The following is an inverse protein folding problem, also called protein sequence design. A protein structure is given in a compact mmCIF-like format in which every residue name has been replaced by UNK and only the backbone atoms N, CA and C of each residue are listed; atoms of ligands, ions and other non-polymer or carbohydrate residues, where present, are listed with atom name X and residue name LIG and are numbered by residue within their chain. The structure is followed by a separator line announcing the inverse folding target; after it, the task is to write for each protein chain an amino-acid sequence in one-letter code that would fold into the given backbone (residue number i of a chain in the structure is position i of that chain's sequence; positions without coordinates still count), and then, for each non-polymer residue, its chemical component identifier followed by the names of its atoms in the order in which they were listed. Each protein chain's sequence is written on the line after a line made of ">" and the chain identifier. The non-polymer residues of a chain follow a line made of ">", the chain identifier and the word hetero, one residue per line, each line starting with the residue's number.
data_IF_200512262446
#
_entry.id   IF_200512262446
#
_cell.length_a   1.000
_cell.length_b   1.000
_cell.length_c   1.000
_cell.angle_alpha   90.00
_cell.angle_beta   90.00
_cell.angle_gamma   90.00
#
_symmetry.space_group_name_H-M   'P 1'
#
loop_
_entity.id
_entity.type
_entity.pdbx_description
1 polymer ?
#
# COMPACT_ATOMS: atom_id res chain seq x y z
N UNK A 1 -25.97 2.04 -19.70
CA UNK A 1 -25.96 2.28 -18.38
C UNK A 1 -26.91 3.50 -18.46
N UNK A 2 -27.89 3.21 -17.07
CA UNK A 2 -28.98 4.18 -17.12
C UNK A 2 -28.59 5.80 -17.57
N UNK A 3 -27.80 6.20 -16.70
CA UNK A 3 -27.02 7.63 -16.92
C UNK A 3 -26.88 7.94 -18.34
N UNK A 4 -26.69 7.04 -19.48
CA UNK A 4 -26.39 7.25 -20.47
C UNK A 4 -27.43 6.81 -21.26
N UNK A 5 -28.62 6.63 -20.57
CA UNK A 5 -29.53 6.13 -21.89
C UNK A 5 -30.82 7.65 -21.47
N UNK A 6 -30.69 8.15 -19.92
CA UNK A 6 -30.83 9.54 -19.51
C UNK A 6 -30.02 10.72 -20.41
N UNK A 7 -28.28 10.84 -20.14
CA UNK A 7 -28.36 11.57 -21.41
C UNK A 7 -28.40 11.57 -22.72
N UNK A 8 -28.43 10.41 -23.69
CA UNK A 8 -28.95 10.37 -25.02
C UNK A 8 -30.63 10.89 -25.00
N UNK A 9 -31.51 11.19 -24.03
CA UNK A 9 -32.78 11.62 -24.08
C UNK A 9 -32.99 12.63 -23.46
N UNK A 10 -32.29 13.41 -22.74
CA UNK A 10 -31.78 14.94 -22.59
C UNK A 10 -31.33 15.59 -24.32
N UNK A 11 -30.05 15.07 -24.56
CA UNK A 11 -29.80 15.36 -26.17
C UNK A 11 -30.48 15.31 -26.92
N UNK A 12 -31.63 14.41 -27.53
CA UNK A 12 -32.56 13.97 -28.13
C UNK A 12 -33.59 15.60 -27.90
N UNK A 13 -33.99 15.81 -26.65
CA UNK A 13 -35.13 17.10 -26.27
C UNK A 13 -34.38 17.95 -26.91
N UNK A 14 -33.02 18.26 -26.52
CA UNK A 14 -32.31 19.28 -27.06
C UNK A 14 -32.11 19.78 -28.43
N UNK A 15 -31.82 18.71 -29.08
CA UNK A 15 -31.62 18.54 -30.83
C UNK A 15 -33.23 18.99 -31.45
N UNK A 16 -34.31 18.69 -30.61
CA UNK A 16 -35.50 18.77 -31.03
C UNK A 16 -36.02 20.12 -30.80
N UNK A 17 -35.46 21.00 -29.56
CA UNK A 17 -36.26 22.24 -28.93
C UNK A 17 -35.00 23.40 -30.64
N UNK A 18 -33.79 22.68 -30.56
CA UNK A 18 -33.45 23.74 -31.34
C UNK A 18 -33.13 23.49 -32.87
N UNK A 19 -33.60 22.33 -33.37
CA UNK A 19 -34.58 22.00 -34.35
C UNK A 19 -35.71 22.73 -34.81
N UNK A 20 -36.36 22.66 -33.83
CA UNK A 20 -38.06 23.33 -33.95
C UNK A 20 -37.61 24.87 -34.01
N UNK A 21 -36.65 25.15 -33.44
CA UNK A 21 -36.46 26.53 -33.61
C UNK A 21 -35.78 27.24 -35.08
N UNK A 22 -34.80 26.33 -35.59
CA UNK A 22 -34.12 26.33 -36.82
C UNK A 22 -35.22 26.10 -37.76
N UNK A 23 -36.28 24.59 -37.64
CA UNK A 23 -36.99 24.31 -38.75
C UNK A 23 -38.53 24.73 -38.70
N UNK A 24 -39.24 25.10 -37.22
CA UNK A 24 -40.57 25.47 -37.37
C UNK A 24 -40.06 27.14 -37.59
N UNK A 25 -41.82 26.62 -38.42
CA UNK A 25 -42.50 28.22 -39.24
C UNK A 25 -42.52 29.49 -38.24
N UNK A 26 -42.23 29.36 -37.37
CA UNK A 26 -42.26 30.50 -36.22
C UNK A 26 -41.72 31.59 -36.84
N UNK A 27 -40.00 31.17 -37.03
CA UNK A 27 -38.90 32.37 -37.97
C UNK A 27 -39.70 33.03 -39.01
N UNK A 28 -39.68 31.50 -39.62
CA UNK A 28 -40.15 31.55 -41.34
C UNK A 28 -41.40 32.42 -41.61
N UNK A 29 -42.40 32.19 -40.64
CA UNK A 29 -43.61 32.54 -41.01
C UNK A 29 -43.64 34.45 -40.61
N UNK A 30 -42.78 35.21 -39.36
CA UNK A 30 -42.53 35.80 -38.92
C UNK A 30 -41.77 36.76 -40.07
N UNK A 31 -40.92 36.25 -40.92
CA UNK A 31 -40.48 36.63 -42.13
C UNK A 31 -41.07 36.70 -43.34
N UNK A 32 -41.66 36.23 -43.84
CA UNK A 32 -42.69 36.52 -44.62
C UNK A 32 -44.05 37.06 -44.30
N UNK A 33 -44.58 37.58 -43.08
CA UNK A 33 -45.68 38.24 -42.53
C UNK A 33 -45.05 39.82 -42.32
N UNK A 34 -44.02 39.91 -42.15
CA UNK A 34 -42.80 40.88 -42.45
C UNK A 34 -42.77 41.52 -43.77
N UNK A 35 -42.59 40.28 -44.39
CA UNK A 35 -42.17 41.34 -46.21
C UNK A 35 -43.52 41.55 -46.45
N UNK A 36 -44.52 40.91 -46.24
CA UNK A 36 -45.93 40.99 -46.79
C UNK A 36 -46.30 42.62 -45.81
N UNK A 37 -46.13 42.72 -45.12
CA UNK A 37 -46.41 43.88 -44.16
C UNK A 37 -45.63 45.57 -44.67
N UNK A 38 -44.14 45.17 -45.39
CA UNK A 38 -43.26 46.25 -45.37
C UNK A 38 -44.23 46.40 -47.15
N UNK A 39 -44.54 45.22 -47.96
CA UNK A 39 -45.34 45.63 -49.30
C UNK A 39 -46.46 46.18 -49.06
N UNK A 40 -47.23 45.85 -48.34
CA UNK A 40 -48.40 46.83 -48.03
C UNK A 40 -48.70 47.59 -47.70
N UNK A 41 -47.67 48.33 -47.05
CA UNK A 41 -47.73 49.40 -46.54
C UNK A 41 -46.98 50.40 -47.25
N UNK A 42 -46.02 49.68 -47.98
CA UNK A 42 -45.48 50.61 -49.60
C UNK A 42 -46.35 51.14 -50.64
N UNK A 43 -47.41 49.62 -50.73
CA UNK A 43 -48.93 50.17 -50.87
C UNK A 43 -49.29 51.13 -50.31
N UNK A 44 -49.53 51.31 -49.39
CA UNK A 44 -50.06 52.37 -49.35
C UNK A 44 -49.85 53.84 -49.38
N UNK A 45 -48.70 54.01 -49.05
CA UNK A 45 -47.81 55.24 -48.98
C UNK A 45 -48.21 55.53 -50.31
N UNK A 46 -47.62 54.82 -51.64
CA UNK A 46 -48.05 54.98 -53.02
C UNK A 46 -49.93 55.83 -53.19
N UNK A 47 -50.43 54.93 -52.54
CA UNK A 47 -51.69 55.78 -52.98
C UNK A 47 -51.84 56.48 -52.01
N UNK A 48 -51.74 57.70 -51.01
CA UNK A 48 -51.34 58.47 -50.18
C UNK A 48 -50.77 59.50 -50.93
N UNK A 49 -49.73 58.59 -51.65
CA UNK A 49 -48.68 59.98 -52.79
C UNK A 49 -49.86 60.39 -53.89
N UNK A 50 -50.90 59.42 -54.49
CA UNK A 50 -51.42 59.71 -55.39
C UNK A 50 -52.42 60.96 -55.04
N UNK A 51 -52.79 61.36 -53.77
CA UNK A 51 -53.90 61.75 -53.27
C UNK A 51 -53.33 63.06 -53.38
N UNK A 52 -52.42 63.03 -52.87
CA UNK A 52 -51.68 64.67 -53.00
C UNK A 52 -51.85 65.23 -54.50
N UNK A 53 -51.70 64.35 -54.95
CA UNK A 53 -51.61 65.22 -57.11
C UNK A 53 -52.63 65.15 -57.42
N UNK A 54 -53.38 64.28 -57.41
CA UNK A 54 -55.02 64.44 -57.95
C UNK A 54 -56.24 64.75 -57.66
N UNK A 55 -56.77 65.53 -57.61
CA UNK A 55 -57.59 66.24 -57.11
C UNK A 55 -59.10 65.53 -57.75
N UNK A 56 -59.20 65.26 -59.06
CA UNK A 56 -59.87 64.54 -59.92
C UNK A 56 -60.32 63.72 -59.54
N UNK A 57 -61.20 63.01 -58.86
CA UNK A 57 -61.21 61.50 -58.70
C UNK A 57 -61.04 61.11 -56.84
N UNK A 58 -61.31 62.18 -56.36
CA UNK A 58 -60.97 61.76 -54.79
C UNK A 58 -61.90 60.72 -54.09
N UNK A 59 -63.19 60.84 -54.22
CA UNK A 59 -64.39 59.81 -53.07
C UNK A 59 -63.70 58.30 -54.14
N UNK A 60 -63.18 58.06 -55.03
CA UNK A 60 -62.58 56.41 -55.02
C UNK A 60 -61.53 56.53 -55.01
N UNK A 61 -60.35 57.33 -55.12
CA UNK A 61 -58.90 57.27 -54.14
C UNK A 61 -59.23 57.11 -52.79
N UNK A 62 -59.77 58.25 -52.12
CA UNK A 62 -60.26 57.68 -50.80
C UNK A 62 -60.48 56.40 -49.95
N UNK A 63 -61.51 55.69 -50.46
CA UNK A 63 -62.05 54.69 -50.33
C UNK A 63 -61.25 53.41 -50.34
N UNK A 64 -59.82 53.63 -51.34
CA UNK A 64 -58.75 53.03 -51.92
C UNK A 64 -57.78 53.16 -50.70
N UNK A 65 -57.50 54.04 -50.47
CA UNK A 65 -56.59 54.07 -49.28
C UNK A 65 -57.31 53.75 -47.99
N UNK A 66 -58.46 53.95 -47.38
CA UNK A 66 -59.31 53.58 -46.40
C UNK A 66 -59.37 51.87 -46.31
N UNK A 67 -59.32 51.25 -47.96
CA UNK A 67 -59.32 49.82 -47.72
C UNK A 67 -57.85 49.10 -48.08
N UNK A 68 -56.72 49.99 -48.14
CA UNK A 68 -55.64 49.39 -48.17
C UNK A 68 -55.02 49.87 -46.60
N UNK A 69 -55.23 50.55 -45.70
CA UNK A 69 -55.42 51.00 -44.15
C UNK A 69 -55.87 49.95 -43.58
N UNK A 70 -56.73 49.26 -43.99
CA UNK A 70 -57.52 48.00 -42.86
C UNK A 70 -56.60 47.18 -43.28
N UNK A 71 -56.29 46.44 -44.96
CA UNK A 71 -55.59 45.34 -45.05
C UNK A 71 -54.00 45.79 -44.22
N UNK A 72 -53.61 46.83 -44.24
CA UNK A 72 -52.07 46.87 -43.56
C UNK A 72 -52.17 47.27 -42.01
N UNK A 73 -53.69 47.32 -41.39
CA UNK A 73 -53.56 46.78 -40.00
C UNK A 73 -53.84 45.24 -39.55
N UNK A 74 -54.77 45.02 -40.69
CA UNK A 74 -54.80 43.11 -40.81
C UNK A 74 -53.82 42.11 -40.94
N UNK A 75 -52.95 43.09 -41.78
CA UNK A 75 -51.37 42.24 -42.05
C UNK A 75 -50.29 42.25 -41.34
N UNK A 76 -50.41 43.36 -39.79
CA UNK A 76 -49.66 44.04 -39.09
C UNK A 76 -49.62 43.24 -38.00
N UNK A 77 -51.08 43.43 -37.79
CA UNK A 77 -51.24 42.51 -36.37
C UNK A 77 -51.16 40.75 -36.73
N UNK A 78 -50.79 40.15 -37.91
CA UNK A 78 -50.55 39.20 -38.39
C UNK A 78 -48.70 38.84 -38.37
N UNK A 79 -48.14 39.70 -38.59
CA UNK A 79 -47.06 40.12 -38.14
C UNK A 79 -46.26 39.73 -36.88
N UNK A 80 -47.25 40.91 -36.14
CA UNK A 80 -46.66 40.99 -34.75
C UNK A 80 -47.31 39.31 -33.78
N UNK A 81 -48.18 38.91 -33.88
CA UNK A 81 -48.27 37.63 -33.98
C UNK A 81 -47.40 36.41 -34.11
N UNK A 82 -46.94 36.31 -35.53
CA UNK A 82 -45.87 35.68 -35.40
C UNK A 82 -44.56 36.00 -35.02
N UNK A 83 -44.24 37.24 -34.88
CA UNK A 83 -43.11 38.06 -34.37
C UNK A 83 -42.96 37.75 -32.54
N UNK A 84 -44.14 37.75 -32.17
CA UNK A 84 -44.37 37.29 -30.37
C UNK A 84 -44.07 35.82 -30.17
N UNK A 85 -44.56 34.75 -31.10
CA UNK A 85 -44.60 33.57 -31.37
C UNK A 85 -43.16 33.17 -31.37
N UNK A 86 -42.25 33.81 -32.43
CA UNK A 86 -41.16 33.40 -32.64
C UNK A 86 -40.13 33.98 -31.61
N UNK A 87 -40.55 35.35 -30.78
CA UNK A 87 -39.79 35.32 -29.46
C UNK A 87 -39.98 34.53 -28.24
N UNK A 88 -40.85 34.29 -28.21
CA UNK A 88 -41.48 33.25 -27.35
C UNK A 88 -40.48 31.89 -27.05
N UNK A 89 -40.25 31.49 -28.47
CA UNK A 89 -39.87 30.31 -28.46
C UNK A 89 -38.47 30.21 -28.53
N UNK A 90 -37.97 31.38 -29.12
CA UNK A 90 -36.38 31.89 -28.91
C UNK A 90 -36.01 31.63 -27.80
N UNK A 91 -36.62 32.34 -26.43
CA UNK A 91 -36.43 32.26 -25.14
C UNK A 91 -36.29 31.17 -24.91
N UNK A 92 -37.66 29.92 -25.31
CA UNK A 92 -37.53 28.82 -24.81
C UNK A 92 -36.32 27.93 -25.40
N UNK A 93 -36.05 28.25 -26.52
CA UNK A 93 -35.12 27.08 -26.94
C UNK A 93 -33.29 27.52 -25.91
N UNK A 94 -33.35 29.15 -26.25
CA UNK A 94 -32.10 29.48 -25.37
C UNK A 94 -32.23 28.99 -23.96
N UNK A 95 -33.23 29.13 -22.82
CA UNK A 95 -33.42 28.45 -21.92
C UNK A 95 -33.39 27.06 -21.73
N UNK A 96 -33.53 26.35 -22.49
CA UNK A 96 -33.37 24.89 -22.39
C UNK A 96 -31.38 24.38 -22.88
N UNK A 97 -30.79 25.26 -23.80
CA UNK A 97 -29.81 25.35 -23.93
C UNK A 97 -28.56 25.22 -22.94
N UNK A 98 -29.31 26.89 -22.04
CA UNK A 98 -28.13 27.17 -20.83
C UNK A 98 -28.53 26.14 -20.20
N UNK A 99 -29.60 25.89 -19.84
CA UNK A 99 -30.27 24.98 -18.91
C UNK A 99 -29.30 23.49 -18.98
N UNK A 100 -29.07 22.80 -20.18
CA UNK A 100 -28.15 21.84 -20.75
C UNK A 100 -26.51 21.43 -20.18
N UNK A 101 -26.18 23.17 -20.56
CA UNK A 101 -24.78 22.97 -20.52
C UNK A 101 -24.19 23.39 -19.36
N UNK A 102 -25.59 24.68 -18.25
CA UNK A 102 -24.71 24.79 -17.62
C UNK A 102 -25.30 23.87 -15.89
N UNK A 103 -26.34 22.90 -15.88
CA UNK A 103 -26.44 22.26 -15.23
C UNK A 103 -26.39 20.97 -15.39
N UNK A 104 -27.01 20.65 -16.38
CA UNK A 104 -27.50 19.16 -16.88
C UNK A 104 -26.83 18.15 -16.97
N UNK A 105 -25.53 18.50 -17.67
CA UNK A 105 -23.95 18.15 -17.93
C UNK A 105 -23.21 17.92 -17.10
N UNK A 106 -23.35 18.66 -15.78
CA UNK A 106 -22.68 18.26 -14.83
C UNK A 106 -23.64 17.68 -13.75
N UNK A 107 -24.29 17.46 -13.60
CA UNK A 107 -25.89 16.47 -12.73
C UNK A 107 -25.14 15.24 -13.26
N UNK A 108 -25.79 14.39 -14.95
CA UNK A 108 -25.21 13.51 -15.67
C UNK A 108 -23.85 12.57 -15.48
N UNK A 109 -22.82 13.75 -15.10
CA UNK A 109 -21.55 13.40 -14.37
C UNK A 109 -21.65 12.71 -12.97
N UNK A 110 -22.33 13.03 -12.38
CA UNK A 110 -22.41 13.16 -10.66
C UNK A 110 -23.21 12.05 -10.93
N UNK A 111 -24.49 11.74 -11.54
CA UNK A 111 -25.40 10.52 -11.79
C UNK A 111 -24.37 9.53 -11.98
N UNK A 112 -23.13 9.29 -12.93
CA UNK A 112 -22.62 8.69 -13.74
C UNK A 112 -21.59 8.29 -12.52
N UNK A 113 -20.85 8.96 -11.90
CA UNK A 113 -19.56 8.53 -10.65
C UNK A 113 -20.37 8.12 -9.34
N UNK A 114 -21.95 8.85 -9.34
CA UNK A 114 -22.26 7.87 -7.93
C UNK A 114 -21.58 7.00 -7.60
N UNK A 115 -21.47 6.54 -6.15
CA UNK A 115 -20.83 5.72 -5.16
C UNK A 115 -19.45 4.90 -5.55
N UNK A 116 -18.88 5.27 -6.93
CA UNK A 116 -17.39 4.64 -7.39
C UNK A 116 -16.78 5.04 -6.04
N UNK A 117 -16.54 6.30 -6.29
CA UNK A 117 -15.46 6.24 -5.00
C UNK A 117 -15.57 6.18 -3.73
N UNK A 118 -16.61 6.20 -3.24
CA UNK A 118 -16.99 5.55 -1.88
C UNK A 118 -16.75 3.73 -1.78
N UNK A 119 -17.10 3.46 -2.88
CA UNK A 119 -16.84 1.90 -3.08
C UNK A 119 -15.48 1.53 -3.23
N UNK A 120 -14.70 2.20 -3.94
CA UNK A 120 -13.50 2.21 -4.38
C UNK A 120 -12.34 2.43 -2.80
N UNK A 121 -12.68 3.12 -2.32
CA UNK A 121 -11.98 3.90 -1.22
C UNK A 121 -12.42 2.56 0.00
N UNK A 122 -14.02 2.28 0.21
CA UNK A 122 -13.69 0.77 1.15
C UNK A 122 -12.75 -0.28 0.50
N UNK A 123 -12.77 -0.64 -0.62
CA UNK A 123 -12.29 -1.92 -1.06
C UNK A 123 -10.98 -1.38 -0.37
N UNK A 124 -10.32 -0.48 -0.91
CA UNK A 124 -8.96 0.30 -0.79
C UNK A 124 -8.48 0.07 0.89
N UNK A 125 -9.38 0.50 1.64
CA UNK A 125 -8.94 0.88 3.33
C UNK A 125 -9.22 -0.92 3.96
N UNK A 126 -10.04 -1.71 3.33
CA UNK A 126 -9.96 -3.14 3.71
C UNK A 126 -8.85 -3.82 2.86
N UNK A 127 -8.26 -3.53 2.00
CA UNK A 127 -6.42 -3.86 1.39
C UNK A 127 -5.88 -3.62 2.91
N UNK A 128 -5.70 -2.12 2.59
CA UNK A 128 -4.73 -1.35 3.59
C UNK A 128 -4.64 -1.82 5.15
N UNK A 129 -5.84 -2.14 5.62
CA UNK A 129 -6.11 -2.93 6.54
C UNK A 129 -5.66 -4.34 6.95
N UNK A 130 -5.84 -5.03 6.05
CA UNK A 130 -5.52 -6.75 6.09
C UNK A 130 -3.97 -6.57 5.83
N UNK A 131 -3.21 -5.62 5.18
CA UNK A 131 -2.00 -5.57 5.14
C UNK A 131 -1.04 -5.12 6.10
N UNK A 132 -1.47 -4.10 7.05
CA UNK A 132 -1.02 -3.78 8.16
C UNK A 132 -1.40 -4.80 8.66
N UNK A 133 -2.17 -5.65 9.24
CA UNK A 133 -2.40 -6.68 10.37
C UNK A 133 -1.43 -7.65 9.65
N UNK A 134 -1.22 -7.77 8.57
CA UNK A 134 -0.36 -9.09 8.08
C UNK A 134 0.88 -8.63 8.91
N UNK A 135 1.92 -7.12 7.79
CA UNK A 135 2.63 -7.00 8.72
C UNK A 135 3.43 -6.93 9.98
N UNK A 136 2.09 -6.35 10.89
CA UNK A 136 2.21 -6.49 12.56
C UNK A 136 2.43 -7.73 13.44
N UNK A 137 1.64 -8.89 12.33
CA UNK A 137 1.64 -10.23 12.56
C UNK A 137 3.09 -10.56 12.56
N UNK A 138 3.90 -10.58 11.29
CA UNK A 138 5.61 -10.87 11.29
C UNK A 138 5.92 -10.11 12.06
N UNK A 139 6.36 -9.05 12.23
CA UNK A 139 7.37 -7.89 12.97
C UNK A 139 6.83 -8.92 14.54
N UNK A 140 5.93 -9.15 15.29
CA UNK A 140 5.23 -9.63 16.91
C UNK A 140 5.96 -11.73 15.87
N UNK A 141 5.86 -11.91 14.79
CA UNK A 141 6.38 -13.47 15.06
C UNK A 141 8.46 -13.38 15.11
N UNK A 142 9.01 -12.04 14.54
CA UNK A 142 9.87 -12.13 14.31
C UNK A 142 10.13 -11.85 15.61
N UNK A 143 10.14 -10.61 16.10
CA UNK A 143 10.14 -10.28 17.97
C UNK A 143 10.17 -11.30 18.67
N UNK A 144 8.87 -12.24 18.49
CA UNK A 144 9.18 -13.67 19.15
C UNK A 144 10.72 -14.56 18.97
N UNK A 145 10.81 -14.66 17.92
CA UNK A 145 11.94 -15.64 17.16
C UNK A 145 13.52 -14.85 17.50
N UNK A 146 13.52 -13.80 17.92
CA UNK A 146 14.45 -12.53 18.06
C UNK A 146 14.73 -13.15 20.13
N UNK A 147 14.08 -12.95 20.46
CA UNK A 147 13.23 -13.00 22.12
C UNK A 147 14.26 -14.77 22.49
N UNK A 148 13.74 -15.66 21.49
CA UNK A 148 14.00 -17.19 21.86
C UNK A 148 15.52 -17.25 21.29
N UNK A 149 15.86 -16.43 20.16
CA UNK A 149 17.66 -16.83 20.03
C UNK A 149 18.21 -16.25 21.50
N UNK A 150 17.73 -14.88 21.74
CA UNK A 150 18.50 -14.71 23.23
C UNK A 150 18.19 -14.47 24.33
N UNK A 151 17.47 -16.00 24.50
CA UNK A 151 16.85 -17.40 25.30
C UNK A 151 18.16 -17.91 25.17
N UNK A 152 18.87 -18.58 24.09
CA UNK A 152 19.33 -19.28 24.41
C UNK A 152 20.82 -19.46 25.18
N UNK A 153 20.79 -20.00 26.18
CA UNK A 153 21.67 -20.95 27.24
C UNK A 153 22.25 -22.18 27.28
N UNK A 154 23.30 -22.47 26.97
CA UNK A 154 23.85 -23.59 27.07
C UNK A 154 23.95 -23.54 28.65
N UNK A 155 24.73 -23.16 29.28
CA UNK A 155 24.95 -23.30 30.94
C UNK A 155 23.97 -23.48 31.66
N UNK A 156 22.57 -22.91 31.52
CA UNK A 156 21.12 -22.97 31.84
C UNK A 156 20.90 -23.99 31.57
N UNK A 157 20.82 -24.76 30.20
CA UNK A 157 20.40 -25.91 30.05
C UNK A 157 21.37 -27.32 30.75
N UNK A 158 22.85 -26.83 30.79
CA UNK A 158 23.40 -28.03 31.50
C UNK A 158 22.54 -28.13 32.99
N UNK A 159 22.49 -27.14 33.28
CA UNK A 159 22.47 -26.84 34.65
C UNK A 159 20.72 -27.47 35.05
N UNK A 160 19.84 -27.16 34.35
CA UNK A 160 18.62 -28.17 33.87
C UNK A 160 18.65 -29.39 34.41
N UNK A 161 19.27 -30.20 33.08
CA UNK A 161 19.85 -31.39 32.58
C UNK A 161 20.33 -32.20 34.20
N UNK A 162 21.19 -31.66 34.35
CA UNK A 162 21.85 -32.15 36.01
C UNK A 162 20.71 -31.76 37.24
N UNK A 163 20.11 -31.04 37.06
CA UNK A 163 18.78 -31.45 38.05
C UNK A 163 17.85 -31.98 37.95
N UNK A 164 17.36 -32.46 37.14
CA UNK A 164 16.50 -33.11 36.38
C UNK A 164 17.07 -34.72 36.76
N UNK A 165 18.18 -34.92 36.48
CA UNK A 165 18.65 -36.38 36.65
C UNK A 165 19.59 -36.28 37.60
N UNK A 166 19.12 -35.66 38.93
CA UNK A 166 20.20 -35.60 40.19
C UNK A 166 20.59 -37.06 40.46
N UNK A 167 19.40 -38.20 40.25
CA UNK A 167 19.90 -39.31 40.99
C UNK A 167 21.04 -40.23 40.27
N UNK A 168 21.14 -39.60 39.19
CA UNK A 168 22.79 -39.97 38.13
C UNK A 168 23.92 -39.23 38.02
N UNK A 169 23.63 -38.24 38.21
CA UNK A 169 24.79 -37.09 38.49
C UNK A 169 25.42 -36.95 39.76
N UNK A 170 24.50 -36.98 41.24
CA UNK A 170 24.91 -36.78 42.58
C UNK A 170 26.01 -37.89 42.89
N UNK A 171 26.93 -36.89 43.16
CA UNK A 171 28.28 -37.12 44.22
C UNK A 171 27.77 -38.63 45.13
N UNK A 172 28.22 -39.92 44.81
CA UNK A 172 28.30 -41.00 45.47
C UNK A 172 28.91 -40.87 47.41
N UNK A 173 28.44 -41.94 47.75
CA UNK A 173 28.90 -41.56 49.31
C UNK A 173 30.06 -41.88 49.32
N UNK A 174 31.42 -41.11 49.69
CA UNK A 174 32.36 -41.09 50.38
C UNK A 174 33.19 -42.86 51.24
N UNK A 175 33.64 -43.80 50.44
CA UNK A 175 34.32 -44.67 51.05
C UNK A 175 34.87 -44.91 52.63
N UNK A 176 34.41 -44.86 53.17
CA UNK A 176 34.40 -45.21 54.61
C UNK A 176 35.39 -46.49 54.86
N UNK A 177 36.61 -46.45 55.93
CA UNK A 177 37.25 -47.44 56.88
C UNK A 177 36.72 -48.34 57.08
N UNK A 178 36.61 -49.53 56.72
CA UNK A 178 36.14 -50.66 57.19
C UNK A 178 36.61 -51.20 58.20
N UNK A 179 36.83 -51.67 59.21
CA UNK A 179 37.61 -52.55 60.31
C UNK A 179 37.55 -53.72 60.31
N UNK A 180 38.33 -54.61 60.06
CA UNK A 180 38.76 -55.66 60.12
C UNK A 180 38.87 -56.38 61.63
N UNK A 181 38.08 -57.40 62.11
CA UNK A 181 38.04 -57.97 63.36
C UNK A 181 37.81 -56.72 64.95
N UNK A 182 37.32 -55.64 64.62
CA UNK A 182 37.30 -54.75 65.53
C UNK A 182 38.29 -53.72 65.94
N UNK A 183 39.27 -53.39 64.47
CA UNK A 183 40.70 -52.84 64.61
C UNK A 183 39.99 -51.23 64.93
N UNK A 184 40.45 -50.74 66.06
CA UNK A 184 40.13 -49.45 66.65
C UNK A 184 40.88 -49.00 65.85
N UNK A 185 41.89 -49.08 65.17
CA UNK A 185 43.01 -47.83 64.41
C UNK A 185 42.50 -47.01 62.90
N UNK A 186 42.24 -45.76 63.63
CA UNK A 186 41.20 -45.08 62.19
C UNK A 186 42.18 -44.38 61.30
N UNK A 187 43.61 -43.96 62.21
CA UNK A 187 44.36 -42.96 61.88
C UNK A 187 45.98 -43.42 61.25
N UNK A 188 46.51 -42.64 60.27
CA UNK A 188 47.80 -43.37 59.92
C UNK A 188 48.57 -43.56 61.25
N UNK A 189 49.18 -44.71 62.06
CA UNK A 189 50.10 -44.71 63.04
C UNK A 189 51.49 -45.25 62.74
N UNK A 190 52.78 -45.09 63.13
CA UNK A 190 53.90 -45.38 63.06
C UNK A 190 55.20 -45.51 63.84
N UNK A 191 55.80 -46.41 63.82
CA UNK A 191 56.79 -46.59 64.97
C UNK A 191 57.98 -47.18 64.15
N UNK A 192 58.88 -46.15 65.26
CA UNK A 192 60.29 -46.47 65.07
C UNK A 192 60.83 -46.80 63.20
N UNK A 193 61.50 -47.88 62.75
CA UNK A 193 61.97 -47.91 61.07
C UNK A 193 60.43 -47.24 60.51
N UNK A 194 59.16 -47.87 60.70
CA UNK A 194 58.23 -47.63 59.83
C UNK A 194 58.30 -45.90 59.61
N UNK A 195 58.85 -45.04 60.33
CA UNK A 195 58.46 -43.74 60.17
C UNK A 195 59.66 -43.07 58.77
N UNK A 196 60.55 -43.90 58.83
CA UNK A 196 61.46 -43.63 57.27
C UNK A 196 61.23 -43.97 56.09
N UNK A 197 60.12 -45.58 56.48
CA UNK A 197 59.73 -46.27 54.87
C UNK A 197 58.29 -45.16 54.83
N UNK A 198 57.44 -44.35 55.64
CA UNK A 198 56.21 -43.73 55.48
C UNK A 198 56.98 -42.47 54.75
N UNK A 199 57.82 -41.67 55.32
CA UNK A 199 58.10 -40.39 54.55
C UNK A 199 59.05 -40.67 53.25
N UNK A 200 59.30 -41.55 53.29
CA UNK A 200 59.73 -41.96 51.81
C UNK A 200 58.54 -42.28 50.78
N UNK A 201 57.72 -43.26 51.20
CA UNK A 201 55.84 -43.19 50.80
C UNK A 201 55.82 -41.70 50.26
N UNK A 202 55.72 -40.90 51.64
CA UNK A 202 55.50 -39.93 50.89
C UNK A 202 55.48 -39.13 50.06
N UNK A 203 57.05 -38.38 50.04
CA UNK A 203 58.38 -37.60 49.01
C UNK A 203 57.88 -38.44 48.11
N UNK A 204 57.73 -40.06 47.80
CA UNK A 204 57.35 -40.62 46.37
C UNK A 204 55.87 -40.80 45.93
N UNK A 205 54.77 -40.31 46.45
CA UNK A 205 53.72 -39.95 46.17
C UNK A 205 53.60 -38.25 45.68
N UNK A 206 54.19 -37.27 46.81
CA UNK A 206 54.33 -36.05 46.63
C UNK A 206 54.92 -35.46 45.14
N UNK A 207 55.97 -36.01 44.85
CA UNK A 207 56.85 -36.30 43.70
C UNK A 207 56.03 -36.83 42.26
N UNK A 208 55.29 -37.91 42.43
CA UNK A 208 54.58 -37.99 41.55
C UNK A 208 53.48 -37.51 41.24
N UNK A 209 52.42 -36.61 42.39
CA UNK A 209 51.31 -35.51 42.44
C UNK A 209 52.02 -34.57 41.56
N UNK A 210 53.35 -34.15 41.89
CA UNK A 210 53.26 -32.89 41.17
C UNK A 210 54.08 -33.13 39.78
N UNK A 211 54.47 -34.07 39.06
CA UNK A 211 54.41 -34.73 37.60
C UNK A 211 53.09 -34.77 37.21
N UNK A 212 52.12 -35.24 37.74
CA UNK A 212 50.97 -35.25 37.21
C UNK A 212 50.00 -34.26 37.15
N UNK A 213 50.40 -33.26 38.13
CA UNK A 213 49.59 -31.95 38.53
C UNK A 213 50.03 -31.43 36.51
N UNK A 214 51.55 -31.48 37.03
CA UNK A 214 52.42 -30.37 36.07
C UNK A 214 52.00 -30.81 34.49
N UNK A 215 52.07 -32.16 34.40
CA UNK A 215 51.28 -32.70 32.67
C UNK A 215 49.42 -32.34 32.70
N UNK A 216 48.99 -32.37 33.69
CA UNK A 216 47.20 -32.05 33.39
C UNK A 216 47.07 -30.72 33.58
N UNK A 217 47.93 -29.34 33.48
CA UNK A 217 47.98 -28.32 33.43
C UNK A 217 48.76 -28.20 31.87
N UNK A 218 49.15 -29.01 31.07
CA UNK A 218 49.78 -28.80 30.40
C UNK A 218 48.53 -29.47 28.91
N UNK A 219 47.62 -30.40 29.34
CA UNK A 219 46.44 -31.01 29.22
C UNK A 219 45.56 -30.34 28.53
N UNK A 220 45.75 -28.61 29.86
CA UNK A 220 44.03 -28.40 29.82
C UNK A 220 44.54 -27.03 28.73
N UNK A 221 44.16 -27.49 27.76
CA UNK A 221 44.29 -27.04 26.11
C UNK A 221 43.05 -25.76 25.77
N UNK A 222 42.80 -24.77 26.94
CA UNK A 222 41.94 -23.68 27.09
C UNK A 222 42.47 -22.98 25.41
N UNK A 223 43.50 -23.16 24.89
CA UNK A 223 43.56 -22.52 23.61
C UNK A 223 42.84 -23.19 22.59
N UNK A 224 43.02 -24.85 22.40
CA UNK A 224 41.96 -24.71 21.40
C UNK A 224 40.78 -25.13 21.61
N UNK A 225 40.23 -24.97 22.60
CA UNK A 225 38.51 -24.76 23.21
C UNK A 225 38.48 -23.30 22.66
N UNK A 226 39.06 -22.35 22.89
CA UNK A 226 38.83 -20.50 22.11
C UNK A 226 38.63 -20.73 20.78
N UNK A 227 40.53 -21.68 20.42
CA UNK A 227 40.01 -21.65 18.67
C UNK A 227 39.06 -21.97 18.10
N UNK A 228 38.50 -23.08 18.82
CA UNK A 228 37.35 -24.35 18.22
C UNK A 228 36.19 -22.86 18.26
N UNK A 229 35.89 -21.96 19.17
CA UNK A 229 34.49 -21.65 19.58
C UNK A 229 34.31 -20.01 18.71
N UNK A 230 35.68 -19.55 18.55
CA UNK A 230 35.86 -18.60 17.40
C UNK A 230 35.92 -18.70 16.18
N UNK A 231 35.89 -20.35 15.63
CA UNK A 231 35.81 -20.49 14.30
C UNK A 231 34.17 -20.68 14.28
N UNK A 232 33.33 -21.20 15.24
CA UNK A 232 31.55 -21.36 15.04
C UNK A 232 31.11 -20.14 15.17
N UNK A 233 31.62 -19.02 16.38
CA UNK A 233 30.91 -18.29 15.87
C UNK A 233 31.31 -16.92 14.97
N UNK A 234 32.23 -17.06 13.74
CA UNK A 234 32.65 -16.58 12.43
C UNK A 234 31.20 -16.16 11.54
N UNK A 235 31.03 -15.16 11.44
CA UNK A 235 29.48 -14.47 10.82
C UNK A 235 29.76 -15.20 9.37
N UNK A 236 29.43 -16.14 9.00
CA UNK A 236 29.06 -16.76 7.76
C UNK A 236 27.46 -16.85 7.05
N UNK A 237 26.67 -16.13 8.00
CA UNK A 237 25.17 -16.33 7.28
C UNK A 237 25.15 -14.62 6.95
N UNK A 238 25.74 -14.00 7.07
CA UNK A 238 25.94 -12.51 6.21
C UNK A 238 25.97 -12.79 4.80
N UNK A 239 24.30 -12.72 4.40
CA UNK A 239 23.86 -12.80 2.87
C UNK A 239 24.46 -11.33 2.75
N UNK A 240 25.85 -10.83 2.19
CA UNK A 240 25.90 -9.75 1.53
C UNK A 240 25.22 -8.90 1.16
N UNK A 241 24.26 -7.35 0.73
CA UNK A 241 23.30 -6.81 0.57
C UNK A 241 23.64 -7.05 -0.60
N UNK A 242 22.69 -7.80 -1.06
CA UNK A 242 22.44 -7.93 -2.72
C UNK A 242 21.03 -6.42 -2.98
N UNK A 243 21.79 -5.24 -2.60
CA UNK A 243 21.26 -3.90 -2.70
C UNK A 243 22.79 -3.10 -2.85
N UNK A 244 23.59 -3.19 -3.33
CA UNK A 244 24.63 -2.34 -4.18
C UNK A 244 24.85 -2.62 -5.59
N UNK A 245 24.05 -2.48 -6.72
CA UNK A 245 24.80 -2.38 -8.48
C UNK A 245 25.67 -1.16 -7.80
N UNK A 246 27.27 -1.06 -8.01
CA UNK A 246 28.33 -0.21 -8.46
C UNK A 246 28.82 -0.32 -7.13
N UNK A 247 29.73 -1.35 -7.10
CA UNK A 247 31.04 -0.76 -7.31
C UNK A 247 32.36 -1.71 -6.64
N UNK A 248 33.42 -2.19 -7.36
CA UNK A 248 34.50 -3.18 -6.64
C UNK A 248 35.08 -2.30 -6.17
N UNK A 249 35.95 -2.86 -4.85
CA UNK A 249 36.55 -2.81 -3.98
C UNK A 249 36.72 -4.21 -3.20
N UNK A 250 37.71 -5.25 -3.12
CA UNK A 250 38.25 -5.99 -2.14
C UNK A 250 37.95 -7.16 -1.76
N UNK A 251 37.82 -8.21 -2.46
CA UNK A 251 37.32 -9.50 -1.75
C UNK A 251 38.72 -9.80 -0.88
N UNK A 252 38.83 -9.73 0.20
CA UNK A 252 39.59 -10.40 1.13
C UNK A 252 39.15 -11.96 0.40
N UNK A 253 39.85 -12.79 0.00
CA UNK A 253 39.64 -14.24 0.24
C UNK A 253 39.50 -15.36 1.26
N UNK A 254 37.80 -15.23 1.11
CA UNK A 254 37.29 -15.41 2.23
C UNK A 254 37.81 -17.52 1.96
N UNK A 255 38.08 -18.68 2.48
CA UNK A 255 38.09 -19.65 2.41
C UNK A 255 36.68 -20.21 1.55
N UNK A 256 37.20 -21.49 0.62
CA UNK A 256 35.76 -21.84 0.60
C UNK A 256 34.59 -22.53 1.82
N UNK A 257 33.32 -22.47 1.78
CA UNK A 257 32.26 -23.04 2.39
C UNK A 257 33.29 -24.58 2.69
N UNK A 258 33.37 -25.51 2.00
CA UNK A 258 33.75 -27.31 2.08
C UNK A 258 35.65 -27.30 3.12
N UNK A 259 36.24 -25.80 2.62
CA UNK A 259 37.63 -25.66 3.34
C UNK A 259 37.45 -25.32 4.80
N UNK A 260 36.43 -24.38 5.19
CA UNK A 260 36.15 -24.38 6.26
C UNK A 260 35.68 -25.33 7.02
N UNK A 261 34.57 -26.08 6.58
CA UNK A 261 34.16 -27.58 7.39
C UNK A 261 35.12 -28.15 7.41
N UNK A 262 36.14 -29.03 6.52
CA UNK A 262 37.08 -29.53 7.06
C UNK A 262 38.07 -28.66 7.88
N UNK A 263 38.88 -27.93 8.03
CA UNK A 263 39.45 -27.23 8.88
C UNK A 263 39.18 -26.77 10.35
N UNK A 264 37.29 -26.66 10.63
CA UNK A 264 36.62 -27.40 11.79
C UNK A 264 36.86 -28.69 11.86
N UNK A 265 36.37 -29.73 11.08
CA UNK A 265 36.52 -30.84 11.55
C UNK A 265 38.06 -31.43 12.48
N UNK A 266 38.90 -30.65 11.43
CA UNK A 266 40.13 -30.91 11.98
C UNK A 266 40.94 -30.57 13.02
N UNK A 267 39.68 -28.97 13.46
CA UNK A 267 39.96 -28.76 15.20
C UNK A 267 39.36 -29.20 16.16
N UNK A 268 38.51 -29.60 15.66
CA UNK A 268 37.54 -30.57 16.36
C UNK A 268 38.43 -32.12 17.15
N UNK A 269 38.66 -32.37 15.92
CA UNK A 269 40.08 -33.84 16.09
C UNK A 269 40.73 -33.31 17.27
N UNK A 270 41.57 -32.04 16.81
CA UNK A 270 42.75 -31.56 17.96
C UNK A 270 42.20 -31.32 19.27
N UNK A 271 40.98 -30.77 19.35
CA UNK A 271 40.29 -30.26 20.63
C UNK A 271 40.05 -31.75 21.40
N UNK A 272 39.63 -32.91 20.57
CA UNK A 272 39.03 -33.95 21.39
C UNK A 272 40.09 -35.23 21.49
N UNK A 273 41.53 -34.40 20.81
CA UNK A 273 42.52 -35.67 21.10
C UNK A 273 43.37 -34.81 22.28
N UNK A 274 43.35 -33.82 22.59
CA UNK A 274 44.00 -33.17 23.61
C UNK A 274 43.51 -32.59 24.85
N UNK A 275 41.98 -32.42 24.67
CA UNK A 275 41.11 -32.25 26.09
C UNK A 275 41.07 -33.50 27.09
#
# INVERSE_FOLDING_TARGET
>A
SQSRDICTSLQDGLLKVTTEMQTVSAWRTYYQYHSDYVSAEGKLKEAEKQEEKHKTGAKKLERLIEKRQVKVKDIYLKCSKARNDYLLNLSAANASVNKYYLQDISTLIDCADTGYHLTLSRVMQAYLSSRMKAQQNLTTGLQQLQGAVSALDQSHDRDTLLQDHYNAFSMPLRFNYQPHDEDQVTEVSAESEMICELDTRFKQIRTRLKALTDDTEEVKNHTSQVLLIDCICEDDLEISPVAQESSSESVSVRPSVARRKTNLQELENVYFTVS
#
